data_IF_585517215615
#
_entry.id   IF_585517215615
#
_cell.length_a   1.000
_cell.length_b   1.000
_cell.length_c   1.000
_cell.angle_alpha   90.00
_cell.angle_beta   90.00
_cell.angle_gamma   90.00
#
_symmetry.space_group_name_H-M   'P 1'
#
loop_
_entity.id
_entity.type
_entity.pdbx_description
1 polymer ?
#
# COMPACT_ATOMS: atom_id res chain seq x y z
N UNK A 1 -44.85 -47.77 64.02
CA UNK A 1 -43.84 -48.64 63.92
C UNK A 1 -43.25 -49.05 62.44
N UNK A 2 -43.63 -49.79 61.94
CA UNK A 2 -42.73 -50.12 60.23
C UNK A 2 -43.36 -49.16 59.51
N UNK A 3 -44.58 -48.25 59.63
CA UNK A 3 -45.21 -47.49 58.56
C UNK A 3 -44.56 -46.29 58.60
N UNK A 4 -44.53 -45.75 59.84
CA UNK A 4 -43.47 -44.56 60.72
C UNK A 4 -42.15 -44.74 59.53
N UNK A 5 -41.29 -45.52 60.31
CA UNK A 5 -39.96 -45.45 59.96
C UNK A 5 -40.27 -45.65 58.01
N UNK A 6 -40.82 -46.50 57.26
CA UNK A 6 -41.21 -46.40 56.48
C UNK A 6 -41.03 -44.88 55.53
N UNK A 7 -41.81 -43.98 55.64
CA UNK A 7 -42.00 -42.31 55.67
C UNK A 7 -41.00 -41.71 56.32
N UNK A 8 -40.05 -41.99 56.89
CA UNK A 8 -39.15 -41.22 57.34
C UNK A 8 -38.00 -41.74 56.67
N UNK A 9 -37.67 -43.07 55.97
CA UNK A 9 -36.98 -43.04 54.66
C UNK A 9 -37.33 -42.43 53.60
N UNK A 10 -38.32 -42.31 53.07
CA UNK A 10 -38.95 -42.04 52.10
C UNK A 10 -38.64 -40.60 51.79
N UNK A 11 -38.84 -39.81 53.39
CA UNK A 11 -38.63 -38.36 53.35
C UNK A 11 -37.69 -37.87 52.98
N UNK A 12 -36.72 -38.70 53.65
CA UNK A 12 -34.89 -38.81 53.24
C UNK A 12 -33.90 -38.76 52.26
N UNK A 13 -34.97 -39.88 51.34
CA UNK A 13 -34.66 -40.02 49.95
C UNK A 13 -35.07 -38.86 49.17
N UNK A 14 -36.26 -38.64 49.53
CA UNK A 14 -36.59 -37.16 48.55
C UNK A 14 -35.75 -35.38 48.72
N UNK A 15 -35.04 -35.45 50.10
CA UNK A 15 -34.30 -34.80 50.39
C UNK A 15 -33.09 -34.76 49.77
N UNK A 16 -32.50 -35.96 49.88
CA UNK A 16 -31.69 -36.29 49.23
C UNK A 16 -30.99 -36.21 47.77
N UNK A 17 -32.29 -36.48 46.86
CA UNK A 17 -32.62 -36.21 45.49
C UNK A 17 -32.87 -34.92 45.29
N UNK A 18 -33.52 -33.89 45.80
CA UNK A 18 -33.70 -32.73 45.88
C UNK A 18 -32.53 -31.84 45.76
N UNK A 19 -31.81 -32.05 46.81
CA UNK A 19 -30.28 -31.98 47.25
C UNK A 19 -29.09 -31.90 46.07
N UNK A 20 -29.62 -33.48 45.43
CA UNK A 20 -28.41 -33.62 43.95
C UNK A 20 -29.24 -33.06 43.25
N UNK A 21 -30.20 -32.70 42.98
CA UNK A 21 -30.55 -32.33 41.73
C UNK A 21 -30.07 -31.07 41.76
N UNK A 22 -30.77 -30.36 42.98
CA UNK A 22 -30.09 -28.81 43.29
C UNK A 22 -28.76 -28.43 42.72
N UNK A 23 -27.90 -29.85 43.42
CA UNK A 23 -26.63 -29.11 43.53
C UNK A 23 -25.97 -29.35 41.74
N UNK A 24 -26.76 -30.11 40.88
CA UNK A 24 -26.01 -31.00 39.54
C UNK A 24 -26.42 -29.52 38.86
N UNK A 25 -28.08 -28.89 38.96
CA UNK A 25 -28.44 -27.70 38.23
C UNK A 25 -27.66 -26.64 38.45
N UNK A 26 -27.08 -26.31 39.72
CA UNK A 26 -25.91 -25.60 40.51
C UNK A 26 -24.65 -25.14 39.00
N UNK A 27 -24.17 -26.83 39.13
CA UNK A 27 -22.93 -26.69 38.40
C UNK A 27 -23.16 -26.76 37.21
N UNK A 28 -24.43 -27.27 36.01
CA UNK A 28 -24.50 -26.98 34.84
C UNK A 28 -24.66 -25.32 34.58
N UNK A 29 -25.32 -24.89 35.34
CA UNK A 29 -25.13 -22.81 35.64
C UNK A 29 -24.01 -22.39 35.57
N UNK A 30 -23.09 -22.56 36.51
CA UNK A 30 -21.74 -22.53 36.56
C UNK A 30 -20.90 -22.71 34.96
N UNK A 31 -20.81 -24.06 34.24
CA UNK A 31 -20.58 -24.21 33.43
C UNK A 31 -21.11 -23.60 32.11
N UNK A 32 -22.05 -23.89 31.97
CA UNK A 32 -22.84 -22.40 31.10
C UNK A 32 -22.34 -21.41 31.41
N UNK A 33 -22.17 -20.30 32.37
CA UNK A 33 -21.58 -19.30 32.29
C UNK A 33 -20.10 -19.11 32.07
N UNK A 34 -19.29 -19.96 32.24
CA UNK A 34 -17.55 -20.34 32.00
C UNK A 34 -17.66 -20.63 30.25
N UNK A 35 -19.07 -21.47 29.86
CA UNK A 35 -18.85 -21.01 28.34
C UNK A 35 -19.19 -19.94 27.74
N UNK A 36 -20.26 -19.59 28.16
CA UNK A 36 -20.56 -18.12 27.66
C UNK A 36 -19.69 -16.71 27.56
N UNK A 37 -18.64 -17.01 28.96
CA UNK A 37 -17.62 -16.11 28.94
C UNK A 37 -15.90 -15.99 28.24
N UNK A 38 -15.78 -17.38 27.96
CA UNK A 38 -15.34 -18.21 27.22
C UNK A 38 -15.38 -17.72 25.42
N UNK A 39 -16.72 -18.11 25.01
CA UNK A 39 -17.16 -17.80 23.81
C UNK A 39 -17.56 -16.40 23.36
N UNK A 40 -17.72 -15.55 24.51
CA UNK A 40 -17.96 -14.14 24.68
C UNK A 40 -15.85 -13.43 24.43
N UNK A 41 -15.35 -13.87 24.97
CA UNK A 41 -13.87 -13.52 24.78
C UNK A 41 -13.34 -13.93 22.96
N UNK A 42 -13.54 -15.23 22.76
CA UNK A 42 -13.08 -15.63 21.25
C UNK A 42 -13.98 -14.90 20.30
N UNK A 43 -15.27 -14.09 20.52
CA UNK A 43 -15.72 -13.56 19.64
C UNK A 43 -15.34 -12.29 19.61
N UNK A 44 -14.83 -11.44 21.09
CA UNK A 44 -14.14 -10.66 20.53
C UNK A 44 -12.72 -10.55 19.84
N UNK A 45 -12.02 -11.38 20.08
CA UNK A 45 -10.37 -12.06 19.68
C UNK A 45 -11.02 -12.19 17.77
N UNK A 46 -12.27 -12.52 17.36
CA UNK A 46 -12.61 -12.69 16.15
C UNK A 46 -12.61 -11.20 15.53
N UNK A 47 -13.81 -10.52 16.12
CA UNK A 47 -14.32 -9.17 16.05
C UNK A 47 -13.24 -8.61 15.66
N UNK A 48 -11.87 -8.78 16.29
CA UNK A 48 -10.84 -7.62 16.49
C UNK A 48 -9.77 -7.79 15.02
N UNK A 49 -9.74 -9.27 15.06
CA UNK A 49 -8.89 -9.82 13.53
C UNK A 49 -9.83 -9.50 12.56
N UNK A 50 -11.23 -9.30 12.57
CA UNK A 50 -11.89 -9.29 11.32
C UNK A 50 -11.61 -7.70 11.08
N UNK A 51 -11.52 -6.69 12.16
CA UNK A 51 -11.44 -5.21 12.15
C UNK A 51 -10.40 -5.13 11.23
N UNK A 52 -8.99 -5.83 12.01
CA UNK A 52 -7.72 -5.61 11.74
C UNK A 52 -7.92 -5.86 9.76
N UNK A 53 -8.21 -7.31 9.48
CA UNK A 53 -8.06 -7.37 7.70
C UNK A 53 -8.82 -6.34 7.33
N UNK A 54 -10.36 -5.51 7.28
CA UNK A 54 -10.83 -4.94 6.48
C UNK A 54 -10.08 -3.19 6.04
N UNK A 55 -9.31 -3.27 7.76
CA UNK A 55 -8.43 -2.26 7.52
C UNK A 55 -7.53 -2.48 6.77
N UNK A 56 -6.99 -3.46 6.38
CA UNK A 56 -5.61 -4.02 5.88
C UNK A 56 -5.85 -3.94 4.05
N UNK A 57 -7.27 -4.39 4.06
CA UNK A 57 -7.80 -4.33 3.14
C UNK A 57 -8.17 -3.29 1.98
N UNK A 58 -8.99 -2.31 3.12
CA UNK A 58 -9.15 -0.76 2.79
C UNK A 58 -7.84 -0.20 2.22
N UNK A 59 -6.37 -0.53 2.99
CA UNK A 59 -5.18 0.08 2.84
C UNK A 59 -4.81 -0.53 1.55
N UNK A 60 -4.64 -1.98 1.57
CA UNK A 60 -4.00 -2.15 0.21
C UNK A 60 -5.03 -1.75 -1.42
N UNK A 61 -6.36 -1.87 -1.12
CA UNK A 61 -6.94 -1.15 -1.94
C UNK A 61 -6.57 0.66 -2.39
N UNK A 62 -6.19 1.77 -1.29
CA UNK A 62 -5.97 2.51 -1.55
C UNK A 62 -4.70 2.55 -1.92
N UNK A 63 -3.56 1.88 -1.56
CA UNK A 63 -2.52 1.54 -2.07
C UNK A 63 -2.37 1.46 -3.41
N UNK A 64 -3.10 0.54 -4.05
CA UNK A 64 -2.40 -0.06 -5.25
C UNK A 64 -3.70 1.17 -6.19
N UNK A 65 -4.23 2.57 -5.56
CA UNK A 65 -4.83 3.44 -5.89
C UNK A 65 -3.78 4.35 -6.34
N UNK A 66 -2.95 4.58 -5.41
CA UNK A 66 -1.89 5.15 -4.93
C UNK A 66 -0.58 5.48 -6.33
N UNK A 67 -0.27 3.87 -6.02
CA UNK A 67 0.58 3.29 -6.80
C UNK A 67 0.10 3.10 -8.74
N UNK A 68 -1.33 3.36 -9.10
CA UNK A 68 -1.47 3.48 -10.48
C UNK A 68 -1.29 5.28 -11.17
N UNK A 69 -2.02 5.90 -9.96
CA UNK A 69 -1.73 7.39 -9.99
C UNK A 69 0.03 7.61 -10.56
N UNK A 70 0.77 6.50 -9.27
CA UNK A 70 2.00 7.41 -9.36
C UNK A 70 2.86 6.73 -10.67
N UNK A 71 2.02 5.23 -11.28
CA UNK A 71 2.55 5.00 -12.19
C UNK A 71 1.95 5.76 -13.70
N UNK A 72 1.02 6.12 -13.56
CA UNK A 72 0.44 7.19 -14.57
C UNK A 72 1.72 9.23 -14.39
N UNK A 73 1.76 9.26 -13.63
CA UNK A 73 3.00 10.46 -13.69
C UNK A 73 4.25 9.88 -13.77
N UNK A 74 4.97 8.15 -13.48
CA UNK A 74 6.31 8.19 -14.34
C UNK A 74 5.61 7.82 -15.71
N UNK A 75 4.74 7.00 -15.99
CA UNK A 75 4.98 6.46 -17.74
C UNK A 75 4.91 7.76 -18.61
N UNK A 76 4.88 9.02 -18.83
CA UNK A 76 5.09 9.82 -19.83
C UNK A 76 6.66 10.26 -19.77
N UNK A 77 7.65 10.34 -18.27
CA UNK A 77 9.04 10.94 -18.15
C UNK A 77 9.93 10.52 -19.04
N UNK A 78 9.73 8.88 -19.47
CA UNK A 78 10.92 8.56 -20.40
C UNK A 78 10.68 8.96 -21.80
N UNK A 79 9.26 9.31 -22.21
CA UNK A 79 9.27 9.84 -23.53
C UNK A 79 9.36 12.03 -23.44
N UNK A 80 9.58 12.30 -22.47
CA UNK A 80 9.85 13.81 -22.13
C UNK A 80 11.23 13.87 -22.01
N UNK A 81 12.03 12.65 -21.96
CA UNK A 81 13.40 12.63 -21.51
C UNK A 81 13.80 12.10 -23.08
N UNK A 82 13.57 11.24 -23.88
CA UNK A 82 13.36 11.49 -25.11
C UNK A 82 13.63 12.47 -25.79
N UNK A 83 12.30 13.21 -25.78
CA UNK A 83 12.38 14.48 -26.56
C UNK A 83 13.13 15.25 -26.01
N UNK A 84 13.70 15.34 -24.52
CA UNK A 84 14.56 16.25 -24.53
C UNK A 84 16.27 16.01 -24.62
N UNK A 85 16.48 14.96 -25.01
CA UNK A 85 17.71 14.52 -25.55
C UNK A 85 17.73 14.67 -26.71
N UNK A 86 16.36 14.69 -27.43
CA UNK A 86 16.34 15.04 -29.19
C UNK A 86 16.42 16.45 -29.65
N UNK A 87 15.96 17.27 -27.99
CA UNK A 87 15.72 18.85 -28.03
C UNK A 87 16.89 19.07 -27.78
N UNK A 88 18.34 18.57 -27.35
CA UNK A 88 19.73 19.36 -26.76
C UNK A 88 19.41 20.57 -27.99
N UNK A 89 19.98 21.74 -27.54
CA UNK A 89 19.73 23.25 -27.91
C UNK A 89 21.26 23.72 -28.56
N UNK A 90 22.48 22.93 -27.98
CA UNK A 90 23.90 22.77 -28.05
C UNK A 90 23.61 21.97 -30.05
N UNK A 91 22.85 20.70 -30.22
CA UNK A 91 23.30 20.54 -31.24
C UNK A 91 22.10 20.89 -32.44
N UNK A 92 20.95 21.74 -32.20
CA UNK A 92 20.51 22.64 -33.15
C UNK A 92 21.38 23.90 -33.42
N UNK A 93 22.11 24.30 -32.42
CA UNK A 93 23.23 25.42 -32.79
C UNK A 93 23.88 25.39 -33.32
N UNK A 94 24.41 24.35 -33.06
CA UNK A 94 25.67 22.93 -34.23
C UNK A 94 25.42 22.68 -35.70
N UNK A 95 24.21 22.77 -35.83
CA UNK A 95 24.03 21.77 -37.00
C UNK A 95 23.31 23.04 -37.82
N UNK A 96 23.52 24.25 -37.88
CA UNK A 96 22.62 25.40 -37.98
C UNK A 96 23.93 26.58 -38.71
N UNK A 97 24.92 26.39 -37.27
CA UNK A 97 26.39 26.56 -37.85
C UNK A 97 27.25 26.29 -38.52
N UNK A 98 27.57 24.44 -39.09
CA UNK A 98 27.54 23.68 -39.82
C UNK A 98 27.36 23.62 -40.98
N UNK A 99 25.69 24.62 -41.14
CA UNK A 99 25.38 24.58 -42.36
C UNK A 99 25.91 26.09 -42.83
N UNK A 100 25.84 27.32 -42.22
CA UNK A 100 26.34 28.15 -42.48
C UNK A 100 27.68 28.42 -42.86
N UNK A 101 28.82 27.61 -41.97
CA UNK A 101 29.71 27.51 -42.34
C UNK A 101 30.45 26.89 -43.69
N UNK A 102 29.24 25.99 -44.15
CA UNK A 102 29.95 24.85 -45.47
C UNK A 102 29.57 25.94 -46.59
N UNK A 103 28.42 27.19 -46.15
CA UNK A 103 28.15 28.23 -46.92
C UNK A 103 29.11 29.27 -47.32
N UNK A 104 30.63 29.00 -46.65
CA UNK A 104 31.82 29.84 -46.61
C UNK A 104 31.31 31.08 -45.71
N UNK A 105 30.14 31.04 -45.10
CA UNK A 105 29.93 32.19 -43.90
C UNK A 105 31.06 32.50 -42.99
N UNK A 106 31.21 34.35 -42.70
CA UNK A 106 32.30 34.64 -42.17
C UNK A 106 32.26 34.59 -40.50
N UNK A 107 33.42 34.02 -40.17
CA UNK A 107 33.00 33.64 -38.11
C UNK A 107 32.45 34.99 -37.47
N UNK A 108 32.44 36.37 -37.72
CA UNK A 108 31.93 37.65 -37.47
C UNK A 108 29.86 36.73 -37.30
N UNK A 109 29.86 36.77 -38.51
CA UNK A 109 28.36 35.89 -38.80
C UNK A 109 27.51 34.90 -38.04
N UNK A 110 28.43 33.80 -37.83
CA UNK A 110 28.53 32.98 -36.94
C UNK A 110 27.99 33.10 -35.33
N UNK A 111 28.91 34.36 -35.01
CA UNK A 111 28.70 34.75 -33.82
C UNK A 111 27.37 35.67 -33.15
N UNK A 112 27.17 36.45 -34.41
CA UNK A 112 25.65 37.38 -34.44
C UNK A 112 24.75 36.35 -34.15
N UNK A 113 24.83 35.37 -35.33
CA UNK A 113 23.61 34.72 -36.22
C UNK A 113 23.40 33.34 -35.33
N UNK A 114 24.39 32.57 -34.49
CA UNK A 114 24.07 31.44 -33.66
C UNK A 114 24.32 31.35 -32.33
N UNK A 115 24.74 32.82 -31.54
CA UNK A 115 25.03 32.92 -30.16
C UNK A 115 26.42 32.45 -29.58
N UNK A 116 26.99 31.95 -30.56
CA UNK A 116 27.97 30.87 -30.36
C UNK A 116 29.39 32.11 -30.01
N UNK A 117 30.36 31.46 -28.61
CA UNK A 117 31.52 32.47 -28.25
C UNK A 117 32.31 32.76 -29.65
N UNK A 118 33.30 33.61 -29.82
CA UNK A 118 34.12 33.71 -30.91
C UNK A 118 35.51 32.49 -30.51
N UNK A 119 35.71 31.83 -29.60
CA UNK A 119 36.11 30.52 -29.52
C UNK A 119 36.00 29.41 -30.04
N UNK A 120 34.55 29.61 -30.21
CA UNK A 120 33.77 28.17 -30.32
C UNK A 120 33.60 27.95 -31.82
N UNK A 121 33.30 29.70 -32.89
CA UNK A 121 33.33 29.97 -33.98
C UNK A 121 34.37 29.63 -34.56
N UNK A 122 35.45 29.98 -33.88
CA UNK A 122 36.80 29.59 -34.72
C UNK A 122 37.29 28.29 -34.86
N UNK A 123 36.85 27.39 -33.88
CA UNK A 123 37.18 25.74 -33.49
C UNK A 123 36.18 25.13 -34.71
N UNK A 124 35.06 25.28 -34.79
CA UNK A 124 34.13 25.19 -35.98
C UNK A 124 34.84 25.35 -37.10
N UNK A 125 35.22 26.17 -37.57
CA UNK A 125 35.73 27.39 -39.02
C UNK A 125 37.02 26.05 -39.35
N UNK A 126 37.81 26.09 -38.14
CA UNK A 126 38.72 24.69 -38.24
C UNK A 126 38.68 23.43 -38.62
N UNK A 127 37.63 22.52 -37.69
CA UNK A 127 37.05 21.49 -38.03
C UNK A 127 36.65 20.86 -39.42
N UNK A 128 35.90 21.88 -39.77
CA UNK A 128 35.27 21.81 -41.21
C UNK A 128 36.08 21.86 -42.38
N UNK A 129 37.56 22.50 -42.44
CA UNK A 129 38.22 22.79 -43.33
C UNK A 129 39.22 22.06 -43.41
N UNK A 130 39.25 21.01 -42.47
CA UNK A 130 39.99 19.47 -42.88
C UNK A 130 38.93 18.53 -43.36
#
# INVERSE_FOLDING_TARGET
MILEVAVIVLALLWVVTLWQFRSYQRRQRDLATQQATADAERDRRIKELARRLDTYQNGSVQMGEDLLELSALVAPLPEKLAQLEQRDPTSLSFNQAARLVSMGASVDELTQSCGLTQAEAELMSKMHKG
#
